data_IF_270308788278
#
_entry.id   IF_270308788278
#
_cell.length_a   1.000
_cell.length_b   1.000
_cell.length_c   1.000
_cell.angle_alpha   90.00
_cell.angle_beta   90.00
_cell.angle_gamma   90.00
#
_symmetry.space_group_name_H-M   'P 1'
#
loop_
_entity.id
_entity.type
_entity.pdbx_description
1 polymer ?
#
# COMPACT_ATOMS: atom_id res chain seq x y z
N UNK A 1 -2.65 -41.40 8.51
CA UNK A 1 -1.84 -40.21 9.03
C UNK A 1 -3.10 -38.89 8.87
N UNK A 2 -3.44 -38.33 10.15
CA UNK A 2 -3.77 -37.27 9.70
C UNK A 2 -3.09 -36.28 9.38
N UNK A 3 -3.08 -35.75 8.45
CA UNK A 3 -2.80 -34.35 7.92
C UNK A 3 -3.19 -33.23 8.83
N UNK A 4 -2.27 -32.14 9.33
CA UNK A 4 -2.94 -31.03 10.03
C UNK A 4 -3.90 -30.35 9.32
N UNK A 5 -4.96 -30.42 10.40
CA UNK A 5 -5.89 -29.88 9.67
C UNK A 5 -6.10 -27.70 9.65
N UNK A 6 -4.78 -27.34 10.78
CA UNK A 6 -4.26 -26.44 10.31
C UNK A 6 -4.06 -25.70 8.47
N UNK A 7 -3.59 -26.73 7.70
CA UNK A 7 -2.80 -26.32 6.62
C UNK A 7 -4.42 -25.99 5.72
N UNK A 8 -5.41 -27.03 6.00
CA UNK A 8 -6.78 -26.81 5.45
C UNK A 8 -7.38 -25.77 6.09
N UNK A 9 -7.38 -25.03 7.05
CA UNK A 9 -8.08 -23.68 7.48
C UNK A 9 -7.44 -22.73 7.06
N UNK A 10 -6.06 -22.41 6.85
CA UNK A 10 -4.88 -21.58 6.50
C UNK A 10 -5.85 -21.22 4.48
N UNK A 11 -5.35 -22.16 4.04
CA UNK A 11 -5.88 -22.21 2.70
C UNK A 11 -7.25 -21.27 2.47
N UNK A 12 -8.38 -22.52 3.15
CA UNK A 12 -9.74 -22.08 3.52
C UNK A 12 -9.78 -20.14 3.38
N UNK A 13 -9.74 -19.73 4.26
CA UNK A 13 -9.14 -18.48 5.05
C UNK A 13 -8.60 -17.36 3.58
N UNK A 14 -7.43 -17.91 2.94
CA UNK A 14 -7.05 -17.13 2.10
C UNK A 14 -7.60 -17.36 0.66
N UNK A 15 -8.27 -18.62 0.55
CA UNK A 15 -9.92 -18.34 -0.84
C UNK A 15 -11.12 -16.97 -0.63
N UNK A 16 -11.03 -17.48 1.05
CA UNK A 16 -12.32 -16.16 0.78
C UNK A 16 -11.78 -14.92 1.07
N UNK A 17 -10.71 -14.54 1.46
CA UNK A 17 -10.17 -13.35 1.18
C UNK A 17 -10.09 -12.62 -0.09
N UNK A 18 -9.61 -13.78 -0.91
CA UNK A 18 -9.35 -13.95 -2.39
C UNK A 18 -10.12 -13.55 -3.06
N UNK A 19 -11.51 -13.63 -2.98
CA UNK A 19 -13.12 -13.82 -2.96
C UNK A 19 -13.37 -12.54 -2.74
N UNK A 20 -13.29 -12.27 -1.88
CA UNK A 20 -13.98 -10.77 -1.16
C UNK A 20 -12.87 -10.03 -2.39
N UNK A 21 -11.78 -9.97 -2.05
CA UNK A 21 -11.02 -9.17 -3.00
C UNK A 21 -11.48 -8.64 -3.99
N UNK A 22 -11.52 -9.94 -4.96
CA UNK A 22 -11.62 -9.96 -6.45
C UNK A 22 -13.14 -8.77 -6.32
N UNK A 23 -14.39 -9.24 -5.59
CA UNK A 23 -15.36 -8.45 -5.46
C UNK A 23 -15.18 -6.80 -5.16
N UNK A 24 -14.42 -7.09 -4.30
CA UNK A 24 -13.75 -5.63 -3.94
C UNK A 24 -13.12 -4.38 -4.89
N UNK A 25 -12.15 -5.12 -5.63
CA UNK A 25 -11.51 -4.41 -7.03
C UNK A 25 -12.70 -4.65 -8.05
N UNK A 26 -13.48 -5.32 -8.62
CA UNK A 26 -14.68 -5.06 -9.28
C UNK A 26 -15.73 -4.05 -9.10
N UNK A 27 -15.89 -3.64 -7.84
CA UNK A 27 -16.65 -2.53 -7.33
C UNK A 27 -15.71 -1.53 -7.55
N UNK A 28 -14.36 -1.36 -7.06
CA UNK A 28 -13.43 -0.09 -7.25
C UNK A 28 -13.38 -0.25 -9.07
N UNK A 29 -13.43 -0.94 -9.94
CA UNK A 29 -13.44 -0.68 -11.11
C UNK A 29 -14.71 -0.03 -11.87
N UNK A 30 -16.06 -0.51 -11.01
CA UNK A 30 -16.91 -0.14 -11.77
C UNK A 30 -17.02 1.68 -11.54
N UNK A 31 -16.81 2.03 -10.26
CA UNK A 31 -16.84 3.63 -9.56
C UNK A 31 -16.04 4.11 -10.12
N UNK A 32 -14.57 3.54 -10.93
CA UNK A 32 -13.75 4.05 -11.25
C UNK A 32 -12.67 5.43 -10.44
N UNK A 33 -12.70 4.16 -9.30
CA UNK A 33 -12.03 4.70 -8.24
C UNK A 33 -10.60 3.90 -8.10
N UNK A 34 -9.61 4.42 -8.09
CA UNK A 34 -7.75 3.61 -8.16
C UNK A 34 -7.98 3.53 -6.92
N UNK A 35 -7.28 1.94 -6.87
CA UNK A 35 -7.19 1.80 -5.10
C UNK A 35 -5.42 1.34 -5.07
N UNK A 36 -4.88 2.08 -4.06
CA UNK A 36 -2.99 2.41 -3.98
C UNK A 36 -3.18 1.34 -2.44
N UNK A 37 -2.47 0.39 -2.30
CA UNK A 37 -2.34 -0.30 -1.05
C UNK A 37 -0.68 0.15 -1.16
N UNK A 38 -0.32 0.27 0.74
CA UNK A 38 1.01 0.43 0.97
C UNK A 38 1.26 -0.16 2.36
N UNK A 39 2.16 -1.78 2.11
CA UNK A 39 3.25 -2.08 3.38
C UNK A 39 4.20 -1.69 4.02
N UNK A 40 4.29 -1.69 4.96
CA UNK A 40 6.40 -1.88 5.35
C UNK A 40 6.57 -2.22 6.55
N UNK A 41 7.69 -2.97 7.13
CA UNK A 41 8.26 -2.57 8.12
C UNK A 41 6.97 -1.73 9.54
N UNK A 42 7.35 -1.86 10.75
CA UNK A 42 6.86 -0.39 11.22
C UNK A 42 7.90 0.53 11.07
N UNK A 43 7.64 1.88 11.28
CA UNK A 43 8.49 2.99 10.52
C UNK A 43 9.19 2.93 9.46
N UNK A 44 8.98 2.69 8.66
CA UNK A 44 9.68 2.69 7.41
C UNK A 44 8.88 4.10 6.91
N UNK A 45 7.84 4.21 7.41
CA UNK A 45 7.59 6.14 7.08
C UNK A 45 6.36 6.47 5.94
N UNK A 46 5.31 4.83 6.58
CA UNK A 46 4.26 5.15 5.63
C UNK A 46 3.00 6.09 5.62
N UNK A 47 2.76 6.01 7.03
CA UNK A 47 1.78 7.16 7.78
C UNK A 47 2.59 8.72 6.83
N UNK A 48 3.99 8.92 7.47
CA UNK A 48 4.34 10.63 6.85
C UNK A 48 4.56 10.43 5.24
N UNK A 49 4.62 9.44 4.58
CA UNK A 49 4.54 9.30 3.18
C UNK A 49 3.25 9.79 2.56
N UNK A 50 2.37 8.49 3.06
CA UNK A 50 0.95 9.21 3.20
C UNK A 50 0.33 10.28 3.29
N UNK A 51 0.61 10.91 4.56
CA UNK A 51 0.38 12.28 4.88
C UNK A 51 0.45 13.56 4.05
N UNK A 52 1.75 13.35 3.31
CA UNK A 52 2.55 14.53 2.23
C UNK A 52 1.95 14.22 1.08
N UNK A 53 1.58 12.64 0.77
CA UNK A 53 0.83 12.00 -0.58
C UNK A 53 -0.85 12.80 -0.47
N UNK A 54 -1.26 12.83 0.52
CA UNK A 54 -2.58 13.15 0.35
C UNK A 54 -2.34 14.87 0.08
N UNK A 55 -2.04 15.35 1.08
CA UNK A 55 -1.77 16.97 0.74
C UNK A 55 -1.56 17.41 -0.73
N UNK A 56 -0.45 16.85 -1.19
CA UNK A 56 -0.29 17.31 -2.58
C UNK A 56 -1.68 16.91 -3.37
N UNK A 57 -1.93 15.30 -2.98
CA UNK A 57 -2.96 15.19 -4.55
C UNK A 57 -4.50 16.05 -4.18
N UNK A 58 -4.94 16.11 -3.03
CA UNK A 58 -6.34 16.81 -2.31
C UNK A 58 -6.64 17.95 -3.11
N UNK A 59 -5.89 18.80 -3.93
CA UNK A 59 -5.71 19.97 -4.35
C UNK A 59 -6.09 19.81 -6.15
N UNK A 60 -6.74 18.56 -6.65
CA UNK A 60 -6.40 18.35 -7.97
C UNK A 60 -7.62 16.82 -8.26
N UNK A 61 -7.60 16.01 -6.70
CA UNK A 61 -8.23 14.81 -7.41
C UNK A 61 -8.93 14.29 -5.76
N UNK A 62 -10.00 13.77 -5.34
CA UNK A 62 -10.52 13.39 -4.36
C UNK A 62 -10.09 12.09 -4.00
N UNK A 63 -9.37 12.56 -2.89
CA UNK A 63 -8.63 11.29 -2.18
C UNK A 63 -9.44 11.22 -0.95
N UNK A 64 -9.17 9.64 -0.48
CA UNK A 64 -9.57 9.09 0.58
C UNK A 64 -8.40 8.18 1.47
N UNK A 65 -8.41 8.08 2.95
CA UNK A 65 -7.56 7.07 3.61
C UNK A 65 -7.90 5.83 4.38
N UNK A 66 -7.83 4.54 4.03
CA UNK A 66 -8.30 3.75 4.91
C UNK A 66 -6.94 3.29 5.93
N UNK A 67 -6.45 3.18 7.31
CA UNK A 67 -5.83 2.78 7.78
C UNK A 67 -5.55 1.86 8.77
N UNK A 68 -4.80 0.70 8.87
CA UNK A 68 -4.77 -0.13 9.23
C UNK A 68 -3.69 0.00 10.47
N UNK A 69 -4.37 0.00 12.04
CA UNK A 69 -3.32 0.24 13.31
C UNK A 69 -3.75 -0.92 14.32
N UNK A 70 -3.06 -1.70 15.03
CA UNK A 70 -3.22 -2.45 16.22
C UNK A 70 -3.78 -1.99 17.37
N UNK A 71 -4.49 -0.67 17.51
CA UNK A 71 -4.67 -0.53 18.90
C UNK A 71 -4.71 1.46 18.60
N UNK A 72 -3.89 2.29 18.23
CA UNK A 72 -3.85 3.56 18.01
C UNK A 72 -4.57 4.50 17.20
N UNK A 73 -5.15 5.66 17.34
CA UNK A 73 -5.80 6.41 16.32
C UNK A 73 -4.89 7.56 15.89
N UNK A 74 -3.24 7.82 16.65
CA UNK A 74 -2.44 8.64 16.12
C UNK A 74 -2.75 8.74 14.57
N UNK A 75 -2.17 7.33 13.25
CA UNK A 75 -1.62 7.77 12.27
C UNK A 75 -2.97 8.44 11.52
N UNK A 76 -4.55 8.05 12.17
CA UNK A 76 -5.97 8.32 11.14
C UNK A 76 -5.75 9.84 11.92
N UNK A 77 -5.19 10.18 13.16
CA UNK A 77 -5.45 11.65 13.49
C UNK A 77 -4.11 12.72 12.30
N UNK A 78 -3.31 12.14 12.04
CA UNK A 78 -2.14 12.47 11.57
C UNK A 78 -2.80 12.80 10.15
N UNK A 79 -3.34 11.76 9.24
CA UNK A 79 -4.13 11.91 8.20
C UNK A 79 -5.16 12.84 7.77
N UNK A 80 -5.53 12.94 8.91
CA UNK A 80 -6.98 13.53 9.22
C UNK A 80 -6.58 15.13 8.64
N UNK A 81 -5.51 15.54 9.08
CA UNK A 81 -5.00 16.81 9.57
C UNK A 81 -4.91 16.89 7.92
N UNK A 82 -4.89 16.57 7.16
CA UNK A 82 -4.98 16.71 5.72
C UNK A 82 -5.77 17.53 4.97
N UNK A 83 -7.69 17.32 5.59
CA UNK A 83 -8.40 17.68 5.26
C UNK A 83 -9.51 16.68 4.73
N UNK A 84 -8.90 14.95 4.03
CA UNK A 84 -9.26 14.24 2.91
C UNK A 84 -10.18 13.16 4.43
N UNK A 85 -10.74 12.69 4.08
CA UNK A 85 -11.84 11.33 4.54
C UNK A 85 -10.36 10.66 4.72
N UNK A 86 -10.55 9.97 6.22
CA UNK A 86 -10.13 9.30 6.52
C UNK A 86 -10.46 7.88 7.56
N UNK A 87 -10.61 6.78 7.77
CA UNK A 87 -11.09 5.96 8.26
C UNK A 87 -10.20 4.91 8.87
N UNK A 88 -9.94 4.66 10.33
CA UNK A 88 -9.46 3.86 11.11
C UNK A 88 -9.91 2.54 10.86
N UNK A 89 -9.29 1.60 10.60
CA UNK A 89 -9.16 -0.14 10.17
C UNK A 89 -8.79 -0.28 11.73
N UNK A 90 -9.47 -0.77 13.24
CA UNK A 90 -8.62 -1.22 14.41
C UNK A 90 -8.18 -2.53 14.36
N UNK A 91 -7.11 -3.49 14.17
CA UNK A 91 -7.01 -4.58 13.76
C UNK A 91 -7.09 -5.68 14.97
N UNK A 92 -6.78 -4.66 16.43
CA UNK A 92 -6.77 -5.27 17.82
C UNK A 92 -5.45 -6.32 17.61
N UNK A 93 -5.60 -7.65 17.47
CA UNK A 93 -4.47 -8.74 17.81
C UNK A 93 -3.89 -8.98 16.34
N UNK A 94 -4.76 -8.76 14.98
CA UNK A 94 -4.38 -8.97 13.59
C UNK A 94 -3.59 -8.15 13.15
N UNK A 95 -2.57 -8.67 13.00
CA UNK A 95 -1.16 -7.88 12.66
C UNK A 95 -1.15 -7.56 11.04
N UNK A 96 -2.11 -7.64 10.09
CA UNK A 96 -2.34 -6.71 8.77
C UNK A 96 -3.81 -6.92 8.70
N UNK A 97 -4.23 -6.48 7.78
CA UNK A 97 -5.33 -5.99 6.92
C UNK A 97 -5.88 -7.17 5.95
N UNK A 98 -7.25 -7.55 5.89
CA UNK A 98 -7.89 -8.61 5.52
C UNK A 98 -9.06 -7.94 4.15
N UNK A 99 -9.50 -7.95 3.14
CA UNK A 99 -10.64 -7.51 2.35
C UNK A 99 -11.75 -7.50 3.04
N UNK A 100 -12.26 -8.39 3.57
CA UNK A 100 -13.55 -7.80 4.76
C UNK A 100 -13.34 -6.97 5.61
N UNK A 101 -12.08 -6.57 6.07
CA UNK A 101 -12.18 -5.07 7.06
C UNK A 101 -12.05 -3.85 5.94
N UNK A 102 -11.79 -4.03 4.82
CA UNK A 102 -11.71 -3.00 3.64
C UNK A 102 -13.10 -2.92 3.20
N UNK A 103 -13.90 -4.04 3.03
CA UNK A 103 -15.33 -4.04 2.34
C UNK A 103 -16.31 -3.31 3.78
N UNK A 104 -15.65 -3.62 5.31
CA UNK A 104 -17.09 -2.56 6.09
C UNK A 104 -16.00 -1.83 6.16
N UNK A 105 -15.03 -1.00 6.03
CA UNK A 105 -14.96 0.10 6.02
C UNK A 105 -15.01 0.99 4.86
N UNK A 106 -15.25 0.63 4.19
CA UNK A 106 -15.99 1.72 2.91
C UNK A 106 -16.93 1.95 2.60
N UNK A 107 -17.91 1.26 4.16
CA UNK A 107 -19.31 0.94 3.68
C UNK A 107 -19.80 2.89 3.89
N UNK A 108 -21.03 3.10 3.31
CA UNK A 108 -21.71 4.27 3.59
C UNK A 108 -20.77 5.61 2.62
N UNK A 109 -19.40 5.33 2.12
CA UNK A 109 -18.66 5.56 1.47
C UNK A 109 -19.18 5.96 -0.12
N UNK A 110 -19.68 6.72 -0.99
CA UNK A 110 -19.62 7.19 -2.21
C UNK A 110 -18.37 6.95 -3.22
N UNK A 111 -18.30 5.49 -3.40
CA UNK A 111 -17.09 5.13 -4.30
C UNK A 111 -16.64 6.05 -5.41
N UNK A 112 -18.06 6.49 -6.08
CA UNK A 112 -17.48 7.12 -7.46
C UNK A 112 -17.06 8.51 -7.30
N UNK A 113 -16.85 8.93 -6.40
CA UNK A 113 -16.83 10.44 -5.97
C UNK A 113 -15.12 10.56 -5.57
N UNK A 114 -14.29 9.59 -5.73
CA UNK A 114 -13.56 9.33 -5.35
C UNK A 114 -12.44 9.16 -6.44
N UNK A 115 -11.40 10.05 -6.57
CA UNK A 115 -10.66 9.26 -7.75
C UNK A 115 -9.69 8.29 -7.24
N UNK A 116 -8.95 8.56 -5.97
CA UNK A 116 -7.95 7.72 -5.32
C UNK A 116 -8.44 6.98 -3.87
N UNK A 117 -8.51 6.10 -3.70
CA UNK A 117 -8.24 5.15 -2.26
C UNK A 117 -7.16 4.83 -1.77
N UNK A 118 -6.38 5.13 -0.94
CA UNK A 118 -5.06 4.82 0.29
C UNK A 118 -5.53 3.74 0.76
N UNK A 119 -4.63 2.95 1.28
CA UNK A 119 -5.06 2.28 1.84
C UNK A 119 -3.69 1.27 2.55
N UNK A 120 -3.43 1.79 4.22
CA UNK A 120 -2.36 1.48 4.55
C UNK A 120 -2.77 0.42 5.61
N UNK A 121 -1.57 0.00 5.01
CA UNK A 121 -1.56 -1.87 6.02
C UNK A 121 -0.76 -1.59 7.02
N UNK A 122 -1.10 -2.55 8.42
CA UNK A 122 -0.41 -2.40 9.38
C UNK A 122 1.15 -2.84 9.41
N UNK A 123 2.14 -2.42 9.93
CA UNK A 123 3.44 -2.60 9.92
C UNK A 123 3.89 -3.84 9.88
N UNK A 124 4.26 -4.69 8.87
CA UNK A 124 4.43 -5.65 8.96
C UNK A 124 5.17 -6.12 7.50
N UNK A 125 5.99 -7.04 7.18
CA UNK A 125 6.08 -7.73 6.11
C UNK A 125 6.37 -9.15 5.78
N UNK A 126 5.54 -9.71 6.64
CA UNK A 126 5.43 -11.26 6.63
C UNK A 126 3.62 -11.36 6.36
N UNK A 127 2.79 -11.36 7.38
CA UNK A 127 1.32 -11.47 7.21
C UNK A 127 0.84 -10.64 5.99
N UNK A 128 0.96 -9.36 5.66
CA UNK A 128 0.03 -8.69 4.48
C UNK A 128 0.88 -8.84 2.95
N UNK A 129 1.77 -9.75 3.12
CA UNK A 129 2.41 -10.50 1.34
C UNK A 129 1.36 -11.41 1.36
N UNK A 130 0.66 -11.92 2.12
CA UNK A 130 -0.30 -13.13 1.38
C UNK A 130 -2.04 -12.72 1.60
N UNK A 131 -2.59 -11.33 1.13
CA UNK A 131 -3.26 -10.93 1.87
C UNK A 131 -3.78 -9.73 0.52
N UNK A 132 -4.34 -10.04 -0.59
CA UNK A 132 -5.41 -8.56 -1.53
C UNK A 132 -6.11 -8.22 -1.06
N UNK A 133 -6.08 -7.03 -1.27
CA UNK A 133 -7.31 -6.30 -0.34
C UNK A 133 -7.81 -5.55 -1.74
N UNK A 134 -8.28 -6.48 -2.93
CA UNK A 134 -8.96 -5.77 -4.07
C UNK A 134 -7.93 -4.38 -4.65
N UNK A 135 -7.06 -4.04 -4.30
CA UNK A 135 -5.60 -2.86 -4.62
C UNK A 135 -5.60 -2.93 -6.29
N UNK A 136 -5.14 -1.83 -6.76
CA UNK A 136 -4.75 -2.15 -8.00
C UNK A 136 -3.29 -2.00 -8.32
N UNK A 137 -2.67 -0.91 -7.59
CA UNK A 137 -1.22 -0.86 -7.26
C UNK A 137 -0.66 -0.95 -5.57
N UNK A 138 0.02 -1.62 -5.69
CA UNK A 138 0.23 -2.01 -4.16
C UNK A 138 2.01 -1.57 -4.20
N UNK A 139 2.44 -0.85 -3.21
CA UNK A 139 3.52 -0.35 -2.60
C UNK A 139 4.41 -1.17 -1.81
N UNK A 140 5.69 -1.16 -1.77
CA UNK A 140 6.48 -2.15 -0.41
C UNK A 140 7.15 -0.66 -0.18
N UNK A 141 7.17 -0.75 0.86
CA UNK A 141 8.47 0.68 1.70
C UNK A 141 9.66 0.15 2.23
N UNK A 142 10.77 0.20 1.46
CA UNK A 142 11.82 0.32 2.97
C UNK A 142 12.29 1.43 3.10
N UNK A 143 12.62 1.96 4.13
CA UNK A 143 13.50 2.85 4.37
C UNK A 143 14.97 2.75 4.69
N UNK A 144 15.36 3.85 4.71
CA UNK A 144 16.78 3.87 4.09
C UNK A 144 17.81 3.44 5.80
N UNK A 145 17.20 3.45 6.80
CA UNK A 145 17.72 3.11 7.90
C UNK A 145 17.66 1.84 8.44
N UNK A 146 16.74 0.87 7.56
CA UNK A 146 16.54 -0.91 8.01
C UNK A 146 17.12 -1.81 7.35
N UNK A 147 18.28 -1.30 6.29
CA UNK A 147 19.43 -2.40 5.94
C UNK A 147 19.25 -2.97 4.61
N UNK A 148 20.47 -3.55 4.14
CA UNK A 148 20.10 -3.49 2.27
C UNK A 148 19.39 -5.07 1.80
N UNK A 149 19.77 -5.27 3.32
CA UNK A 149 19.32 -7.31 2.97
C UNK A 149 17.72 -7.42 3.24
N UNK A 150 17.18 -6.33 3.28
CA UNK A 150 15.19 -6.64 3.75
C UNK A 150 14.99 -7.49 2.91
N UNK A 151 15.13 -7.00 1.46
CA UNK A 151 14.48 -8.07 0.19
C UNK A 151 14.54 -9.62 0.12
N UNK A 152 15.66 -9.59 0.82
CA UNK A 152 16.39 -10.97 0.41
C UNK A 152 15.41 -11.79 1.94
N UNK A 153 15.75 -11.04 3.00
CA UNK A 153 14.92 -11.53 4.05
C UNK A 153 13.44 -11.91 3.97
N UNK A 154 12.81 -10.67 3.75
CA UNK A 154 10.93 -11.15 3.15
C UNK A 154 10.95 -10.94 1.54
N UNK A 155 11.22 -12.16 1.40
CA UNK A 155 10.81 -11.97 -0.35
C UNK A 155 9.55 -12.03 -0.53
N UNK A 156 9.22 -12.50 -0.41
CA UNK A 156 7.36 -12.59 -0.45
C UNK A 156 6.59 -11.52 -0.62
N UNK A 157 6.94 -10.51 0.41
CA UNK A 157 6.10 -8.89 0.51
C UNK A 157 6.61 -8.57 -0.80
N UNK A 158 7.73 -8.61 -0.96
CA UNK A 158 8.47 -7.94 -2.64
C UNK A 158 8.04 -8.49 -3.89
N UNK A 159 7.44 -9.74 -3.93
CA UNK A 159 7.12 -10.39 -4.94
C UNK A 159 5.57 -10.31 -4.77
N UNK A 160 5.16 -9.93 -4.29
CA UNK A 160 3.72 -9.98 -4.10
C UNK A 160 3.21 -7.83 -4.67
N UNK A 161 4.28 -6.96 -4.54
CA UNK A 161 4.14 -5.81 -4.38
C UNK A 161 4.67 -4.98 -5.96
N UNK A 162 4.19 -3.96 -6.51
CA UNK A 162 4.07 -3.67 -7.82
C UNK A 162 5.49 -2.50 -7.85
N UNK A 163 5.61 -2.06 -6.88
CA UNK A 163 6.92 -1.09 -7.03
C UNK A 163 7.05 -0.93 -5.27
N UNK A 164 8.66 -0.97 -5.48
CA UNK A 164 9.64 -0.67 -3.76
C UNK A 164 9.84 0.49 -4.24
N UNK A 165 9.36 1.34 -2.39
CA UNK A 165 9.89 2.80 -2.22
C UNK A 165 10.62 2.95 -1.22
N UNK A 166 12.07 3.50 -1.96
CA UNK A 166 13.22 3.45 -0.88
C UNK A 166 12.61 4.73 -0.14
N UNK A 167 12.44 4.86 0.89
CA UNK A 167 11.82 5.94 1.86
C UNK A 167 13.35 6.89 2.76
N UNK A 168 13.00 8.20 3.28
CA UNK A 168 13.80 8.41 4.28
C UNK A 168 15.29 8.97 3.42
N UNK A 169 15.75 8.71 2.04
CA UNK A 169 16.65 9.27 1.53
C UNK A 169 17.53 10.53 1.37
N UNK A 170 16.99 11.33 2.66
CA UNK A 170 17.83 12.43 3.51
C UNK A 170 18.69 11.61 4.37
N UNK A 171 18.48 10.82 5.12
CA UNK A 171 19.24 9.58 6.24
C UNK A 171 19.92 8.69 5.42
N UNK A 172 19.88 8.89 4.17
CA UNK A 172 20.79 7.78 3.68
C UNK A 172 22.30 7.74 3.84
N UNK A 173 23.16 9.33 3.55
CA UNK A 173 24.69 9.05 3.83
C UNK A 173 25.15 9.10 5.51
N UNK A 174 23.97 9.56 5.98
CA UNK A 174 24.34 9.55 7.89
C UNK A 174 23.91 8.34 8.65
N UNK A 175 23.49 6.92 7.75
CA UNK A 175 23.05 5.93 8.00
C UNK A 175 24.42 5.07 7.57
N UNK A 176 24.78 5.31 6.45
CA UNK A 176 26.01 4.34 5.66
C UNK A 176 25.34 3.39 4.69
N UNK A 177 23.84 3.97 4.47
CA UNK A 177 22.89 3.41 3.59
C UNK A 177 23.63 2.51 1.97
N UNK A 178 23.46 1.72 1.52
CA UNK A 178 24.04 1.64 0.10
C UNK A 178 23.11 0.90 -1.05
N UNK A 179 22.75 2.02 -1.53
CA UNK A 179 21.41 1.64 -2.62
C UNK A 179 21.89 1.15 -3.40
N UNK A 180 23.00 0.83 -3.81
CA UNK A 180 23.65 -0.05 -5.14
C UNK A 180 23.44 -1.12 -4.70
N UNK A 181 23.40 -1.80 -3.59
CA UNK A 181 23.31 -3.20 -2.61
C UNK A 181 21.76 -3.40 -2.47
N UNK A 182 21.10 -2.25 -2.00
CA UNK A 182 19.25 -2.41 -1.68
C UNK A 182 18.80 -2.97 -3.25
N UNK A 183 19.16 -1.92 -4.31
CA UNK A 183 18.63 -1.90 -5.46
C UNK A 183 19.06 -3.18 -6.12
N UNK A 184 20.13 -3.95 -6.23
CA UNK A 184 20.65 -5.40 -6.37
C UNK A 184 19.71 -6.43 -5.70
N UNK A 185 19.38 -6.24 -4.27
CA UNK A 185 18.70 -7.10 -3.47
C UNK A 185 17.16 -7.34 -4.47
N UNK A 186 16.64 -5.61 -4.06
CA UNK A 186 15.29 -6.07 -4.79
C UNK A 186 15.17 -6.83 -6.20
N UNK A 187 16.22 -6.61 -6.80
CA UNK A 187 16.27 -7.56 -8.23
C UNK A 187 16.54 -8.41 -8.18
N UNK A 188 17.09 -9.20 -6.74
CA UNK A 188 17.40 -10.56 -7.13
C UNK A 188 15.90 -11.40 -6.98
N UNK A 189 15.56 -10.50 -6.34
CA UNK A 189 13.76 -11.47 -5.78
C UNK A 189 12.67 -10.54 -6.46
N UNK A 190 13.14 -9.68 -6.96
CA UNK A 190 12.11 -9.96 -8.40
C UNK A 190 12.70 -8.60 -9.66
N UNK A 191 12.96 -9.13 -10.56
CA UNK A 191 13.63 -8.65 -11.28
C UNK A 191 12.88 -7.79 -12.06
N UNK A 192 13.07 -6.72 -12.82
CA UNK A 192 12.46 -5.61 -13.41
C UNK A 192 11.57 -4.76 -12.24
N UNK A 193 11.79 -5.45 -11.33
CA UNK A 193 10.59 -4.46 -10.24
C UNK A 193 11.28 -2.65 -10.19
N UNK A 194 10.67 -1.88 -10.65
CA UNK A 194 10.44 -0.62 -10.39
C UNK A 194 11.05 0.10 -8.71
N UNK A 195 11.74 0.89 -8.84
CA UNK A 195 12.18 1.29 -7.60
C UNK A 195 12.22 2.58 -7.34
N UNK A 196 11.65 3.58 -6.33
CA UNK A 196 11.45 4.69 -6.38
C UNK A 196 12.10 4.99 -4.71
N UNK A 197 12.75 6.56 -5.01
CA UNK A 197 13.54 7.08 -4.09
C UNK A 197 12.56 8.13 -3.50
N UNK A 198 12.20 8.18 -2.11
CA UNK A 198 11.62 9.49 -1.90
C UNK A 198 12.21 9.92 -0.95
N UNK A 199 11.97 11.14 0.16
CA UNK A 199 12.30 11.72 1.14
C UNK A 199 10.87 12.72 1.56
N UNK A 200 10.11 12.49 2.64
CA UNK A 200 9.21 12.97 2.97
C UNK A 200 9.65 14.81 3.81
N UNK A 201 10.79 14.92 4.18
CA UNK A 201 11.56 16.22 4.32
C UNK A 201 11.91 16.80 3.56
N UNK A 202 12.45 16.50 2.07
CA UNK A 202 12.99 17.23 0.99
C UNK A 202 11.69 18.14 0.36
N UNK A 203 11.60 19.36 0.23
CA UNK A 203 10.91 20.14 -1.42
C UNK A 203 10.59 18.86 -2.01
N UNK A 204 11.64 18.36 -3.13
CA UNK A 204 11.31 17.58 -3.97
C UNK A 204 11.30 16.36 -4.28
N UNK A 205 10.99 15.79 -2.54
CA UNK A 205 11.74 14.34 -2.16
C UNK A 205 10.22 13.42 -2.80
N UNK A 206 9.18 13.91 -3.10
CA UNK A 206 8.55 13.15 -3.44
C UNK A 206 7.47 13.75 -5.12
N UNK A 207 8.66 14.17 -6.11
CA UNK A 207 8.56 14.41 -6.98
C UNK A 207 7.97 13.35 -8.18
N UNK A 208 9.28 12.64 -8.17
CA UNK A 208 9.13 11.38 -9.02
C UNK A 208 8.11 10.04 -8.41
N UNK A 209 7.61 9.94 -7.49
CA UNK A 209 7.12 8.92 -6.76
C UNK A 209 5.45 9.25 -7.29
N UNK A 210 4.76 11.25 -6.82
CA UNK A 210 3.91 11.86 -7.08
C UNK A 210 3.53 11.78 -8.71
N UNK A 211 4.96 11.70 -9.84
CA UNK A 211 4.67 11.78 -10.94
C UNK A 211 3.66 9.92 -11.37
N UNK A 212 4.86 9.21 -10.77
CA UNK A 212 4.27 7.89 -11.01
C UNK A 212 3.05 7.59 -10.73
N UNK A 213 2.63 7.70 -9.61
CA UNK A 213 1.09 7.29 -9.00
C UNK A 213 -0.10 8.27 -9.93
N UNK A 214 0.11 9.69 -10.61
CA UNK A 214 -0.61 10.37 -10.98
C UNK A 214 -0.08 9.52 -12.76
N UNK A 215 0.83 8.85 -13.47
CA UNK A 215 0.44 7.85 -14.61
C UNK A 215 -0.29 7.09 -14.11
N UNK A 216 0.02 6.28 -13.45
CA UNK A 216 -0.75 5.04 -12.83
C UNK A 216 -2.14 5.55 -13.20
N UNK A 217 -2.76 6.20 -12.31
CA UNK A 217 -4.27 6.70 -12.13
C UNK A 217 -4.44 6.83 -13.81
N UNK A 218 -3.91 7.81 -14.87
CA UNK A 218 -4.38 7.84 -16.05
C UNK A 218 -4.67 6.26 -16.78
N UNK A 219 -3.62 5.60 -16.43
CA UNK A 219 -3.48 4.24 -17.19
C UNK A 219 -4.50 3.42 -16.76
N UNK A 220 -4.85 3.81 -15.23
CA UNK A 220 -6.36 3.09 -14.94
C UNK A 220 -7.53 3.48 -15.42
N UNK A 221 -7.39 4.61 -15.51
CA UNK A 221 -8.99 5.53 -15.80
C UNK A 221 -8.95 5.31 -17.86
N UNK A 222 -8.19 5.27 -18.60
CA UNK A 222 -7.82 4.65 -20.24
C UNK A 222 -8.45 3.13 -19.91
N UNK A 223 -8.10 2.30 -18.50
CA UNK A 223 -8.65 0.82 -19.14
C UNK A 223 -10.29 0.90 -18.51
N UNK A 224 -10.54 1.13 -17.62
CA UNK A 224 -11.97 1.56 -17.57
C UNK A 224 -13.12 1.58 -18.47
N UNK A 225 -12.34 3.20 -18.70
CA UNK A 225 -13.28 3.68 -19.92
C UNK A 225 -13.48 2.14 -21.64
N UNK A 226 -12.23 1.56 -21.55
CA UNK A 226 -12.46 0.53 -22.34
C UNK A 226 -13.61 -0.36 -22.07
N UNK A 227 -13.80 -0.75 -20.89
CA UNK A 227 -15.12 -1.54 -21.11
C UNK A 227 -16.56 -1.33 -20.56
N UNK A 228 -16.44 0.32 -20.21
CA UNK A 228 -17.85 1.38 -20.44
C UNK A 228 -18.49 0.80 -22.01
N UNK A 229 -17.63 1.24 -22.54
CA UNK A 229 -18.26 1.40 -23.91
C UNK A 229 -18.50 -0.34 -25.12
N UNK A 230 -18.22 -1.27 -24.21
CA UNK A 230 -18.99 -2.13 -24.89
C UNK A 230 -20.17 -3.34 -24.04
#
# INVERSE_FOLDING_TARGET
>A
MNQPRILEVRTRILKDNDRIARNLRHQFDQAGTFVVSLVSSPGAGKTTLLQRTLAELSSFYHVAALVGDLATENDAKRLSQSGVPVRQIVTGTVCHLEASMVEEAIKGWDLKELDILFIENVGNLVCPSSYDLGEHLRFVLLSTTEGEDKPLKYPTIFNTADVAVLTKTDLADAVGFDKTQVEQSIQRVRPGMKIISTSSRSPDGLKEYLMFLKNQLQEFRCSVNKFSDR
#
